data_IF_837317109978
#
_entry.id   IF_837317109978
#
_cell.length_a   1.000
_cell.length_b   1.000
_cell.length_c   1.000
_cell.angle_alpha   90.00
_cell.angle_beta   90.00
_cell.angle_gamma   90.00
#
_symmetry.space_group_name_H-M   'P 1'
#
loop_
_entity.id
_entity.type
_entity.pdbx_description
1 polymer ?
#
# COMPACT_ATOMS: atom_id res chain seq x y z
N UNK A 1 -1.29 -10.78 -3.04
CA UNK A 1 -0.69 -11.32 -2.40
C UNK A 1 -1.22 -12.11 -1.39
N UNK A 2 -2.38 -11.89 -0.58
CA UNK A 2 -2.82 -12.88 0.06
C UNK A 2 -2.83 -14.42 -0.97
N UNK A 3 -3.36 -14.64 -2.37
CA UNK A 3 -3.54 -15.39 -3.11
C UNK A 3 -1.77 -16.26 -3.76
N UNK A 4 -1.13 -15.14 -3.20
CA UNK A 4 0.49 -15.79 -3.44
C UNK A 4 1.07 -16.60 -2.27
N UNK A 5 0.35 -16.12 -1.02
CA UNK A 5 0.70 -16.91 0.26
C UNK A 5 -0.44 -17.99 0.80
N UNK A 6 -1.63 -18.45 0.14
CA UNK A 6 -2.23 -19.35 0.21
C UNK A 6 -2.34 -20.59 -0.82
N UNK A 7 -1.32 -20.62 -2.07
CA UNK A 7 -1.36 -21.30 -3.63
C UNK A 7 -2.55 -21.88 -3.52
N UNK A 8 -3.57 -20.99 -3.52
CA UNK A 8 -4.75 -21.31 -4.39
C UNK A 8 -5.11 -20.61 -5.32
N UNK A 9 -4.70 -20.58 -6.84
CA UNK A 9 -5.39 -20.08 -7.93
C UNK A 9 -6.67 -20.09 -7.45
N UNK A 10 -7.54 -18.02 -7.67
CA UNK A 10 -8.43 -17.76 -7.68
C UNK A 10 -9.29 -18.69 -9.16
N UNK A 11 -10.75 -18.71 -8.62
CA UNK A 11 -11.72 -19.21 -9.61
C UNK A 11 -11.48 -18.08 -10.73
N UNK A 12 -11.45 -17.97 -11.53
CA UNK A 12 -12.09 -16.92 -13.17
C UNK A 12 -12.94 -15.99 -12.52
N UNK A 13 -14.19 -16.58 -11.76
CA UNK A 13 -15.22 -15.84 -11.29
C UNK A 13 -14.99 -15.27 -10.22
N UNK A 14 -13.87 -15.16 -9.22
CA UNK A 14 -13.57 -14.83 -8.42
C UNK A 14 -12.57 -13.57 -8.59
N UNK A 15 -11.76 -13.75 -9.41
CA UNK A 15 -10.74 -12.56 -9.83
C UNK A 15 -11.62 -11.74 -10.69
N UNK A 16 -13.21 -12.29 -11.46
CA UNK A 16 -13.81 -10.79 -11.96
C UNK A 16 -14.43 -10.09 -11.02
N UNK A 17 -14.53 -10.74 -9.73
CA UNK A 17 -15.48 -10.34 -8.62
C UNK A 17 -14.43 -9.03 -7.82
N UNK A 18 -13.32 -9.75 -7.89
CA UNK A 18 -12.28 -8.85 -7.27
C UNK A 18 -11.82 -7.41 -7.82
N UNK A 19 -11.77 -7.63 -9.24
CA UNK A 19 -11.49 -6.50 -10.45
C UNK A 19 -12.57 -5.77 -10.47
N UNK A 20 -13.87 -6.32 -10.26
CA UNK A 20 -15.20 -5.46 -10.49
C UNK A 20 -15.04 -4.20 -8.92
N UNK A 21 -14.56 -4.91 -8.34
CA UNK A 21 -14.45 -4.53 -6.78
C UNK A 21 -13.31 -3.36 -6.69
N UNK A 22 -12.62 -3.37 -7.25
CA UNK A 22 -11.40 -2.50 -7.55
C UNK A 22 -12.16 -1.32 -8.41
N UNK A 23 -12.66 -1.60 -9.21
CA UNK A 23 -13.02 -0.45 -10.13
C UNK A 23 -14.18 0.11 -9.59
N UNK A 24 -15.07 -0.39 -8.75
CA UNK A 24 -15.78 0.04 -8.41
C UNK A 24 -15.42 1.19 -7.01
N UNK A 25 -14.63 1.13 -6.23
CA UNK A 25 -14.30 1.52 -5.34
C UNK A 25 -13.04 2.96 -5.35
N UNK A 26 -12.62 2.53 -7.20
CA UNK A 26 -11.97 3.96 -7.90
C UNK A 26 -13.15 4.78 -8.26
N UNK A 27 -14.50 4.32 -8.53
CA UNK A 27 -15.17 5.02 -9.25
C UNK A 27 -15.67 6.02 -8.16
N UNK A 28 -15.99 5.30 -6.73
CA UNK A 28 -16.44 5.84 -5.97
C UNK A 28 -15.91 6.97 -5.15
N UNK A 29 -13.92 6.66 -5.39
CA UNK A 29 -13.18 7.57 -4.76
C UNK A 29 -12.94 8.92 -5.82
N UNK A 30 -13.09 8.54 -7.20
CA UNK A 30 -13.53 9.67 -8.28
C UNK A 30 -14.73 10.49 -8.36
N UNK A 31 -15.90 9.86 -7.93
CA UNK A 31 -16.98 10.49 -7.81
C UNK A 31 -17.00 11.35 -6.15
N UNK A 32 -16.33 10.93 -5.03
CA UNK A 32 -15.92 11.96 -4.50
C UNK A 32 -15.27 12.80 -4.12
N UNK A 33 -14.21 12.98 -5.14
CA UNK A 33 -13.21 13.69 -5.41
C UNK A 33 -14.05 14.83 -6.22
N UNK A 34 -14.46 14.67 -7.43
CA UNK A 34 -15.26 15.14 -8.21
C UNK A 34 -16.67 16.19 -7.07
N UNK A 35 -17.48 15.42 -6.44
CA UNK A 35 -18.34 16.27 -5.65
C UNK A 35 -17.88 17.44 -4.68
N UNK A 36 -16.62 16.71 -3.73
CA UNK A 36 -15.19 17.24 -2.80
C UNK A 36 -15.01 19.32 -3.92
N UNK A 37 -14.67 18.86 -5.09
CA UNK A 37 -14.19 20.10 -5.63
C UNK A 37 -15.49 21.04 -6.27
N UNK A 38 -16.40 20.15 -6.90
CA UNK A 38 -17.71 20.90 -7.50
C UNK A 38 -18.64 21.68 -5.82
N UNK A 39 -18.11 21.44 -4.91
CA UNK A 39 -18.65 21.82 -3.96
C UNK A 39 -20.23 21.24 -3.89
N UNK A 40 -20.45 19.88 -3.99
CA UNK A 40 -21.82 18.76 -4.13
C UNK A 40 -21.99 18.59 -3.63
N UNK A 41 -22.55 18.52 -2.26
CA UNK A 41 -22.49 17.45 -0.81
C UNK A 41 -23.02 16.24 -0.64
N UNK A 42 -24.04 16.32 -1.71
CA UNK A 42 -25.08 15.11 -2.28
C UNK A 42 -23.66 13.95 -2.60
N UNK A 43 -23.39 14.37 -4.22
CA UNK A 43 -22.43 14.12 -4.65
C UNK A 43 -20.99 13.59 -4.43
N UNK A 44 -21.02 14.03 -3.11
CA UNK A 44 -19.66 13.30 -2.33
C UNK A 44 -20.28 12.11 -1.07
N UNK A 45 -21.50 12.61 -0.97
CA UNK A 45 -21.93 11.30 -0.30
C UNK A 45 -21.95 10.24 -0.80
N UNK A 46 -23.01 10.25 -2.13
CA UNK A 46 -22.93 8.96 -2.99
C UNK A 46 -21.31 8.54 -2.89
N UNK A 47 -20.80 8.93 -3.51
CA UNK A 47 -19.03 8.53 -3.63
C UNK A 47 -18.86 7.58 -2.37
N UNK A 48 -19.13 8.32 -0.94
CA UNK A 48 -18.69 8.16 0.28
C UNK A 48 -19.24 6.81 0.50
N UNK A 49 -20.77 6.82 0.19
CA UNK A 49 -21.53 5.66 0.18
C UNK A 49 -20.91 3.94 -0.90
N UNK A 50 -20.41 4.48 -1.93
CA UNK A 50 -19.67 3.42 -2.80
C UNK A 50 -18.95 3.13 -2.42
N UNK A 51 -18.00 4.08 -1.51
CA UNK A 51 -16.02 3.53 -0.99
C UNK A 51 -16.87 2.94 0.05
N UNK A 52 -17.57 2.86 1.41
CA UNK A 52 -17.66 2.20 2.52
C UNK A 52 -18.46 1.25 2.05
N UNK A 53 -19.18 0.70 1.27
CA UNK A 53 -19.80 -0.46 0.84
C UNK A 53 -19.02 -1.24 0.26
N UNK A 54 -18.25 -0.77 -0.89
CA UNK A 54 -17.20 -1.35 -1.36
C UNK A 54 -15.99 -2.11 -0.37
N UNK A 55 -15.42 -1.35 1.23
CA UNK A 55 -14.82 -1.71 1.73
C UNK A 55 -15.78 -2.49 2.71
N UNK A 56 -16.72 -2.55 3.02
CA UNK A 56 -17.42 -3.35 4.04
C UNK A 56 -17.40 -4.49 3.85
N UNK A 57 -18.04 -4.89 2.08
CA UNK A 57 -17.92 -6.03 1.19
C UNK A 57 -16.13 -6.41 1.25
N UNK A 58 -15.27 -5.61 1.12
CA UNK A 58 -14.11 -6.50 1.64
C UNK A 58 -13.30 -6.85 3.08
N UNK A 59 -13.99 -5.91 3.58
CA UNK A 59 -14.17 -6.47 5.15
C UNK A 59 -14.22 -8.14 5.59
N UNK A 60 -15.86 -8.19 5.43
CA UNK A 60 -16.71 -9.37 5.46
C UNK A 60 -15.37 -10.45 4.47
N UNK A 61 -15.71 -10.30 3.34
CA UNK A 61 -14.98 -11.17 2.22
C UNK A 61 -13.82 -11.96 2.60
N UNK A 62 -12.62 -11.30 3.07
CA UNK A 62 -11.94 -11.07 3.97
C UNK A 62 -11.88 -12.16 5.28
N UNK A 63 -12.48 -11.40 6.13
CA UNK A 63 -13.24 -12.24 7.69
C UNK A 63 -13.46 -13.65 7.32
N UNK A 64 -14.49 -13.71 6.20
CA UNK A 64 -14.81 -15.42 5.70
C UNK A 64 -13.51 -15.90 5.62
N UNK A 65 -12.75 -15.36 4.69
CA UNK A 65 -11.58 -16.32 3.75
C UNK A 65 -10.34 -16.71 5.75
N UNK A 66 -10.64 -16.26 6.02
CA UNK A 66 -9.86 -15.99 7.36
C UNK A 66 -10.23 -17.14 8.49
N UNK A 67 -11.60 -17.13 8.35
CA UNK A 67 -12.15 -18.21 9.25
C UNK A 67 -11.95 -19.46 8.77
N UNK A 68 -11.81 -19.53 7.72
CA UNK A 68 -11.67 -21.01 7.19
C UNK A 68 -10.38 -21.75 6.28
N UNK A 69 -9.22 -20.91 6.70
CA UNK A 69 -7.86 -21.01 5.74
C UNK A 69 -6.37 -20.94 6.14
N UNK A 70 -6.69 -20.48 7.35
CA UNK A 70 -4.91 -20.49 7.64
C UNK A 70 -4.89 -20.74 9.41
N UNK A 71 -3.76 -22.02 9.40
CA UNK A 71 -3.41 -22.22 10.13
C UNK A 71 -2.10 -21.27 10.91
N UNK A 72 -2.54 -20.61 12.36
CA UNK A 72 -1.60 -20.39 13.45
C UNK A 72 -0.54 -18.85 13.19
N UNK A 73 -0.06 -18.73 12.41
CA UNK A 73 1.40 -18.02 12.05
C UNK A 73 1.24 -16.74 11.65
N UNK A 74 -0.19 -16.33 10.61
CA UNK A 74 -0.30 -15.23 10.21
C UNK A 74 -1.60 -14.93 10.67
N UNK A 75 -2.22 -15.03 11.37
CA UNK A 75 -3.79 -14.71 12.00
C UNK A 75 -3.38 -13.43 12.62
N UNK A 76 -1.56 -12.78 13.23
CA UNK A 76 -2.21 -11.71 14.00
C UNK A 76 -2.30 -10.52 12.65
N UNK A 77 -1.43 -10.58 11.91
CA UNK A 77 -1.68 -9.64 10.12
C UNK A 77 -2.89 -9.57 9.54
N UNK A 78 -3.50 -10.83 9.58
CA UNK A 78 -4.50 -11.04 9.14
C UNK A 78 -5.68 -9.99 9.65
N UNK A 79 -5.68 -10.17 11.14
CA UNK A 79 -6.74 -9.30 11.86
C UNK A 79 -6.32 -7.90 11.88
N UNK A 80 -5.44 -7.44 11.73
CA UNK A 80 -4.86 -6.18 11.49
C UNK A 80 -5.50 -5.42 10.02
N UNK A 81 -6.00 -6.42 8.97
CA UNK A 81 -6.29 -5.87 7.78
C UNK A 81 -7.65 -5.85 7.87
N UNK A 82 -8.59 -7.03 8.89
CA UNK A 82 -9.75 -7.15 9.01
C UNK A 82 -10.45 -5.67 10.00
N UNK A 83 -9.45 -5.49 11.19
CA UNK A 83 -10.15 -4.15 12.18
C UNK A 83 -9.67 -2.65 10.83
N UNK A 84 -8.49 -2.79 10.23
CA UNK A 84 -8.54 -1.81 9.76
C UNK A 84 -9.64 -1.31 8.53
N UNK A 85 -9.92 -2.10 7.87
CA UNK A 85 -11.16 -2.50 7.17
C UNK A 85 -12.44 -2.42 7.61
N UNK A 86 -12.86 -2.55 8.90
CA UNK A 86 -13.66 -2.36 9.33
C UNK A 86 -14.12 -0.56 9.87
N UNK A 87 -12.91 0.21 10.48
CA UNK A 87 -12.69 1.19 10.48
C UNK A 87 -12.82 2.12 9.16
N UNK A 88 -12.14 2.01 8.20
CA UNK A 88 -12.96 2.48 7.04
C UNK A 88 -14.11 3.16 6.42
N UNK A 89 -15.48 2.27 7.10
CA UNK A 89 -16.77 2.84 6.72
C UNK A 89 -17.38 3.70 7.28
N UNK A 90 -16.50 3.99 8.70
CA UNK A 90 -16.37 4.74 9.59
C UNK A 90 -16.32 6.14 9.08
N UNK A 91 -14.89 6.06 8.75
CA UNK A 91 -13.92 7.03 8.48
C UNK A 91 -14.80 7.80 7.16
N UNK A 92 -15.39 6.98 6.40
CA UNK A 92 -16.18 7.95 5.26
C UNK A 92 -17.40 7.99 5.37
N UNK A 93 -18.07 8.09 6.93
CA UNK A 93 -19.27 8.59 6.95
C UNK A 93 -18.95 9.65 7.63
N UNK A 94 -17.93 9.83 8.74
CA UNK A 94 -17.49 11.09 8.93
C UNK A 94 -17.24 11.89 8.08
N UNK A 95 -16.24 11.50 6.65
CA UNK A 95 -16.27 12.39 5.54
C UNK A 95 -17.36 12.92 4.79
N UNK A 96 -18.43 11.73 4.92
CA UNK A 96 -19.56 12.84 4.24
C UNK A 96 -20.25 13.72 5.10
N UNK A 97 -20.66 13.32 6.48
CA UNK A 97 -21.12 14.32 6.69
C UNK A 97 -20.52 15.66 6.78
N UNK A 98 -18.77 15.63 7.10
CA UNK A 98 -17.91 16.83 6.78
C UNK A 98 -18.37 17.80 5.16
N UNK A 99 -18.42 16.55 4.37
CA UNK A 99 -19.22 17.73 2.83
C UNK A 99 -20.36 18.44 3.24
N UNK A 100 -21.05 18.68 3.85
CA UNK A 100 -21.72 19.77 4.32
C UNK A 100 -21.39 20.74 5.04
N UNK A 101 -20.42 21.11 5.03
CA UNK A 101 -19.30 21.84 5.75
C UNK A 101 -19.89 22.95 7.04
N UNK A 102 -19.46 21.81 8.31
CA UNK A 102 -20.06 22.15 9.52
C UNK A 102 -19.87 23.55 10.09
N UNK A 103 -19.86 23.97 10.84
CA UNK A 103 -19.77 24.97 11.28
C UNK A 103 -18.31 24.98 12.86
N UNK A 104 -17.72 25.26 13.36
CA UNK A 104 -17.12 25.52 14.48
C UNK A 104 -18.01 25.31 15.69
N UNK A 105 -17.60 24.42 16.56
CA UNK A 105 -16.63 23.30 16.84
C UNK A 105 -16.41 21.66 16.04
N UNK A 106 -17.38 21.77 15.54
CA UNK A 106 -17.65 20.40 14.47
C UNK A 106 -16.81 20.12 13.88
N UNK A 107 -16.70 21.01 12.50
CA UNK A 107 -15.38 20.88 12.17
C UNK A 107 -14.30 20.71 12.09
N UNK A 108 -13.76 21.11 13.25
CA UNK A 108 -12.37 20.76 14.32
C UNK A 108 -12.40 19.27 14.59
N UNK A 109 -13.56 18.85 15.35
CA UNK A 109 -13.64 17.72 15.92
C UNK A 109 -14.17 16.59 14.73
N UNK A 110 -15.01 16.62 13.72
CA UNK A 110 -15.21 15.93 13.08
C UNK A 110 -13.89 15.28 12.01
N UNK A 111 -13.00 16.31 12.04
CA UNK A 111 -12.15 16.14 10.86
C UNK A 111 -10.71 15.78 11.80
N UNK A 112 -10.98 15.76 13.27
CA UNK A 112 -9.56 14.91 13.78
C UNK A 112 -10.25 13.35 14.04
N UNK A 113 -11.47 13.60 14.16
CA UNK A 113 -12.33 11.86 13.59
C UNK A 113 -12.13 11.19 13.04
N UNK A 114 -12.15 11.83 11.94
CA UNK A 114 -12.16 11.37 10.73
C UNK A 114 -10.50 10.97 10.20
N UNK A 115 -9.57 11.66 11.01
CA UNK A 115 -8.56 11.75 10.52
C UNK A 115 -7.79 10.51 11.38
N UNK A 116 -8.17 10.36 12.55
CA UNK A 116 -8.41 9.11 13.36
C UNK A 116 -8.54 7.90 12.64
N UNK A 117 -9.98 8.12 12.43
CA UNK A 117 -10.34 6.46 11.69
C UNK A 117 -9.43 6.32 10.45
N UNK A 118 -8.67 7.09 9.72
CA UNK A 118 -8.24 7.10 8.25
C UNK A 118 -6.89 6.60 8.24
N UNK A 119 -6.34 7.49 9.31
CA UNK A 119 -4.35 7.37 9.42
C UNK A 119 -4.35 7.03 10.35
N UNK A 120 -4.96 6.91 11.75
CA UNK A 120 -4.44 5.82 12.98
C UNK A 120 -5.44 4.68 12.63
N UNK A 121 -6.29 4.16 12.53
CA UNK A 121 -7.08 2.92 12.09
C UNK A 121 -6.93 2.50 10.81
N UNK A 122 -6.59 2.76 9.73
CA UNK A 122 -6.93 2.27 8.71
C UNK A 122 -5.69 1.99 8.07
N UNK A 123 -4.72 2.90 7.87
CA UNK A 123 -3.54 3.23 7.64
C UNK A 123 -2.35 2.59 8.39
N UNK A 124 -2.32 2.99 9.51
CA UNK A 124 -1.69 2.57 10.98
C UNK A 124 -1.81 1.15 10.83
N UNK A 125 -3.03 0.24 11.73
CA UNK A 125 -2.80 -0.94 11.59
C UNK A 125 -2.57 -1.40 10.50
N UNK A 126 -3.26 -1.01 9.35
CA UNK A 126 -2.62 -2.11 8.00
C UNK A 126 -0.75 -2.02 7.94
N UNK A 127 -0.48 -1.00 8.08
CA UNK A 127 1.20 -0.65 8.25
C UNK A 127 1.79 -1.47 9.02
N UNK A 128 1.14 -1.26 10.37
CA UNK A 128 2.28 -2.22 11.18
C UNK A 128 1.80 -3.91 11.02
N UNK A 129 0.70 -4.25 10.76
CA UNK A 129 0.01 -5.12 10.87
C UNK A 129 1.54 -5.80 9.23
N UNK A 130 1.32 -5.00 8.38
CA UNK A 130 1.82 -5.63 7.14
C UNK A 130 3.72 -5.40 7.66
N UNK A 131 4.04 -4.45 8.61
CA UNK A 131 5.37 -4.58 8.69
C UNK A 131 5.95 -5.71 9.81
N UNK A 132 5.35 -6.64 10.74
CA UNK A 132 5.01 -7.96 11.62
C UNK A 132 5.84 -8.64 10.41
N UNK A 133 5.76 -9.13 9.17
CA UNK A 133 6.12 -9.92 8.32
C UNK A 133 6.86 -9.47 7.44
N UNK A 134 6.11 -8.61 6.66
CA UNK A 134 7.27 -7.71 5.72
C UNK A 134 8.80 -7.64 6.01
N UNK A 135 9.13 -7.00 7.06
CA UNK A 135 10.52 -6.44 7.56
C UNK A 135 11.14 -7.21 7.18
N UNK A 136 10.83 -8.68 8.41
CA UNK A 136 11.71 -10.06 8.49
C UNK A 136 12.01 -10.69 7.33
N UNK A 137 11.12 -10.71 5.92
CA UNK A 137 11.01 -10.74 4.72
C UNK A 137 12.31 -10.08 3.83
N UNK A 138 12.16 -8.94 4.14
CA UNK A 138 12.89 -7.60 3.51
C UNK A 138 14.61 -7.86 3.84
N UNK A 139 14.67 -7.70 5.32
CA UNK A 139 16.22 -7.99 5.98
C UNK A 139 16.36 -9.67 5.58
N UNK A 140 15.40 -10.51 5.59
CA UNK A 140 16.36 -11.81 5.20
C UNK A 140 16.41 -12.48 6.77
N UNK A 141 15.64 -12.16 8.17
CA UNK A 141 15.78 -12.72 9.43
C UNK A 141 14.45 -13.60 9.66
N UNK A 142 14.58 -14.39 10.80
CA UNK A 142 13.53 -14.95 10.93
C UNK A 142 12.68 -14.10 11.60
N UNK A 143 11.42 -14.52 11.44
CA UNK A 143 10.25 -13.81 12.53
C UNK A 143 10.20 -14.80 14.31
N UNK A 144 10.51 -14.28 14.64
CA UNK A 144 10.42 -14.78 16.07
C UNK A 144 9.16 -15.16 17.02
N UNK A 145 9.14 -15.93 17.30
CA UNK A 145 7.36 -16.90 18.42
C UNK A 145 6.36 -15.39 18.73
N UNK A 146 7.84 -15.10 19.58
CA UNK A 146 6.83 -13.33 20.30
C UNK A 146 6.35 -12.22 19.79
N UNK A 147 6.73 -12.40 18.57
CA UNK A 147 6.37 -11.29 17.39
C UNK A 147 4.90 -11.23 17.27
N UNK A 148 4.39 -12.84 17.40
CA UNK A 148 2.95 -13.18 17.14
C UNK A 148 2.09 -12.39 18.61
N UNK A 149 1.99 -12.71 19.85
CA UNK A 149 2.17 -12.24 21.08
C UNK A 149 2.01 -10.90 20.92
N UNK A 150 3.27 -10.15 20.50
CA UNK A 150 3.54 -8.69 20.83
C UNK A 150 2.65 -8.27 19.33
N UNK A 151 1.88 -8.50 18.68
CA UNK A 151 1.05 -8.13 17.28
C UNK A 151 0.10 -7.85 18.03
N UNK A 152 -0.59 -9.80 18.53
CA UNK A 152 -1.87 -9.01 19.47
C UNK A 152 -2.05 -8.19 20.47
N UNK A 153 -1.73 -8.11 21.07
CA UNK A 153 -1.32 -6.79 21.97
C UNK A 153 -1.68 -5.50 21.38
N UNK A 154 -0.34 -5.38 20.52
CA UNK A 154 -0.21 -4.01 19.95
C UNK A 154 -1.46 -3.95 19.27
N UNK A 155 -2.11 -5.17 18.31
CA UNK A 155 -3.37 -4.57 17.73
C UNK A 155 -5.00 -3.79 18.76
N UNK A 156 -4.60 -5.13 19.58
CA UNK A 156 -6.00 -4.08 20.90
C UNK A 156 -5.58 -2.76 21.34
N UNK A 157 -4.33 -2.64 21.40
CA UNK A 157 -3.76 -1.13 22.20
C UNK A 157 -3.92 -0.43 20.78
N UNK A 158 -3.75 -0.53 20.08
CA UNK A 158 -4.01 0.40 18.74
C UNK A 158 -5.48 0.52 18.31
N UNK A 159 -6.24 -0.54 18.99
CA UNK A 159 -7.78 -0.09 18.06
C UNK A 159 -8.00 0.48 19.13
N UNK A 160 -8.00 0.12 20.81
CA UNK A 160 -8.17 0.84 21.76
C UNK A 160 -7.91 2.44 22.08
N UNK A 161 -6.54 2.87 21.33
CA UNK A 161 -6.46 3.95 21.16
C UNK A 161 -6.83 4.65 19.80
N UNK A 162 -7.13 4.30 18.94
CA UNK A 162 -7.93 4.35 17.95
C UNK A 162 -9.64 4.87 18.21
N UNK A 163 -10.07 4.13 18.99
CA UNK A 163 -11.52 4.50 19.88
C UNK A 163 -11.65 5.56 20.65
N UNK A 164 -10.47 5.58 21.36
CA UNK A 164 -10.23 6.61 22.44
C UNK A 164 -9.80 7.86 21.85
N UNK A 165 -9.17 8.28 21.04
CA UNK A 165 -9.07 9.19 20.17
C UNK A 165 -10.44 10.10 19.24
N UNK A 166 -10.67 8.85 18.99
CA UNK A 166 -12.25 9.22 18.05
C UNK A 166 -13.32 10.30 18.86
N UNK A 167 -13.48 9.45 20.13
CA UNK A 167 -14.51 9.80 21.02
C UNK A 167 -13.79 11.16 21.68
N UNK A 168 -13.07 10.86 21.94
CA UNK A 168 -12.51 12.43 22.43
C UNK A 168 -12.33 13.64 21.82
N UNK A 169 -12.11 12.84 20.60
CA UNK A 169 -12.48 14.33 19.06
C UNK A 169 -13.29 14.64 19.45
N UNK A 170 -14.82 13.61 19.20
CA UNK A 170 -15.90 14.01 19.35
C UNK A 170 -16.25 14.63 20.33
N UNK A 171 -16.29 14.23 21.29
CA UNK A 171 -16.91 14.88 22.54
C UNK A 171 -15.74 16.34 22.92
N UNK A 172 -15.00 16.76 22.15
CA UNK A 172 -14.21 17.70 22.29
C UNK A 172 -13.09 17.62 23.66
N UNK A 173 -12.91 16.52 23.85
CA UNK A 173 -11.92 16.49 25.30
C UNK A 173 -10.36 16.30 24.84
N UNK A 174 -9.90 17.61 24.25
CA UNK A 174 -8.62 17.03 23.38
C UNK A 174 -6.91 16.18 23.93
N UNK A 175 -7.62 16.53 25.71
CA UNK A 175 -6.57 15.79 26.22
C UNK A 175 -6.54 14.21 26.21
N UNK A 176 -8.16 13.57 26.43
CA UNK A 176 -8.52 12.79 26.13
C UNK A 176 -8.05 11.95 24.32
N UNK A 177 -7.79 13.20 23.74
CA UNK A 177 -7.63 12.48 22.51
C UNK A 177 -6.19 12.46 21.74
N UNK A 178 -5.15 13.55 22.81
CA UNK A 178 -4.04 13.33 23.07
C UNK A 178 -3.33 11.60 23.86
N UNK A 179 -4.01 11.37 24.87
CA UNK A 179 -4.03 9.57 25.41
C UNK A 179 -4.17 9.46 24.47
N UNK A 180 -5.11 9.10 23.65
CA UNK A 180 -5.33 8.01 22.35
C UNK A 180 -4.19 7.87 21.51
N UNK A 181 -3.76 9.49 21.67
CA UNK A 181 -2.69 9.20 20.17
C UNK A 181 -1.59 8.53 20.94
N UNK A 182 -0.86 8.75 21.94
CA UNK A 182 0.25 8.51 23.07
C UNK A 182 -0.14 6.84 23.56
N UNK A 183 -1.39 6.40 23.39
CA UNK A 183 -1.25 4.79 23.36
C UNK A 183 -1.03 4.18 22.09
N UNK A 184 -1.61 5.01 20.89
CA UNK A 184 -1.38 4.14 19.45
C UNK A 184 0.20 4.51 19.45
N UNK A 185 0.90 5.41 19.99
CA UNK A 185 2.29 5.64 19.73
C UNK A 185 2.85 4.01 20.68
N UNK A 186 2.70 3.36 21.72
CA UNK A 186 2.76 2.70 22.69
C UNK A 186 2.60 1.09 21.93
N UNK A 187 1.32 0.98 21.13
CA UNK A 187 1.00 0.09 20.39
C UNK A 187 2.16 0.37 19.22
N UNK A 188 2.32 0.93 18.36
CA UNK A 188 3.46 1.55 17.29
C UNK A 188 4.96 0.43 18.10
N UNK A 189 5.42 0.91 19.21
CA UNK A 189 6.53 0.65 19.95
C UNK A 189 6.71 -0.66 20.49
N UNK A 190 5.63 -1.41 20.64
CA UNK A 190 5.76 -2.99 20.92
C UNK A 190 5.92 -3.95 19.72
N UNK A 191 5.97 -3.56 18.87
CA UNK A 191 6.65 -4.00 17.67
C UNK A 191 7.48 -3.87 17.06
N UNK A 192 7.61 -2.31 17.42
CA UNK A 192 9.21 -1.72 16.74
C UNK A 192 9.86 -2.53 17.28
N UNK A 193 9.84 -2.64 18.94
CA UNK A 193 11.01 -3.55 19.47
C UNK A 193 11.61 -4.59 18.76
N UNK A 194 10.51 -5.69 18.10
CA UNK A 194 10.70 -7.05 17.63
C UNK A 194 11.09 -6.14 15.69
N UNK A 195 10.59 -5.35 15.42
CA UNK A 195 11.30 -4.88 14.21
C UNK A 195 12.84 -4.07 14.52
N UNK A 196 13.49 -3.80 15.60
CA UNK A 196 14.58 -3.18 15.40
C UNK A 196 15.53 -4.21 16.12
N UNK A 197 15.16 -5.17 17.00
CA UNK A 197 15.66 -6.76 17.24
C UNK A 197 16.32 -7.33 16.05
N UNK A 198 15.14 -7.66 15.25
CA UNK A 198 15.87 -7.57 13.56
C UNK A 198 16.65 -6.99 12.60
N UNK A 199 16.47 -5.39 12.72
CA UNK A 199 17.38 -4.63 12.16
C UNK A 199 18.86 -4.73 12.89
N UNK A 200 19.31 -4.94 13.95
CA UNK A 200 20.53 -4.57 14.91
C UNK A 200 20.70 -6.18 14.81
N UNK A 201 20.12 -7.42 14.68
CA UNK A 201 20.80 -8.56 14.19
C UNK A 201 21.20 -8.74 12.64
N UNK A 202 20.50 -8.13 11.52
CA UNK A 202 21.15 -7.80 10.29
C UNK A 202 20.57 -6.67 10.09
N UNK A 203 21.80 -5.37 9.53
CA UNK A 203 21.44 -3.91 9.11
C UNK A 203 20.62 -3.95 7.98
N UNK A 204 19.75 -3.14 7.38
CA UNK A 204 19.19 -2.99 6.17
C UNK A 204 20.76 -2.17 5.14
N UNK A 205 20.61 -2.83 4.06
CA UNK A 205 21.89 -3.08 3.46
C UNK A 205 20.80 -2.61 2.00
N UNK A 206 19.64 -2.62 1.71
CA UNK A 206 19.41 -2.36 0.10
C UNK A 206 17.93 -0.81 0.46
N UNK A 207 17.56 -0.73 -0.67
CA UNK A 207 16.88 0.97 -0.77
C UNK A 207 15.10 0.70 0.19
N UNK A 208 14.69 -0.68 -0.06
CA UNK A 208 13.56 -0.92 0.84
C UNK A 208 13.67 -0.88 2.18
N UNK A 209 14.71 -1.72 2.82
CA UNK A 209 14.90 -1.67 4.29
C UNK A 209 15.44 -0.19 4.54
N UNK A 210 15.85 0.26 4.24
CA UNK A 210 16.38 2.25 4.38
C UNK A 210 14.89 2.95 4.57
N UNK A 211 14.21 2.92 3.26
CA UNK A 211 13.20 3.95 3.10
C UNK A 211 12.10 3.42 4.07
N UNK A 212 11.49 1.91 4.36
CA UNK A 212 10.89 1.51 5.69
C UNK A 212 10.76 2.23 6.51
N UNK A 213 12.64 1.91 6.88
CA UNK A 213 12.67 2.06 8.44
C UNK A 213 12.67 3.52 8.80
N UNK A 214 12.94 4.44 7.70
CA UNK A 214 12.97 6.10 7.41
C UNK A 214 11.34 6.12 7.72
N UNK A 215 10.46 5.72 7.10
CA UNK A 215 9.00 5.75 6.90
C UNK A 215 8.55 5.28 8.53
N UNK A 216 9.21 4.63 9.30
CA UNK A 216 8.63 4.36 10.43
C UNK A 216 9.38 5.50 11.17
N UNK A 217 10.09 5.74 11.09
CA UNK A 217 10.57 7.23 11.63
C UNK A 217 9.52 8.13 12.23
N UNK A 218 9.89 8.81 10.17
CA UNK A 218 8.58 9.46 10.19
C UNK A 218 6.99 9.77 10.92
N UNK A 219 6.89 8.36 10.96
CA UNK A 219 5.12 7.98 11.67
C UNK A 219 5.41 8.51 12.89
N UNK A 220 6.75 8.12 13.61
CA UNK A 220 6.74 8.64 15.09
C UNK A 220 6.99 9.74 15.67
N UNK A 221 7.50 10.46 14.47
CA UNK A 221 7.80 12.05 14.60
C UNK A 221 6.35 12.43 14.68
N UNK A 222 5.55 12.30 13.58
CA UNK A 222 4.08 12.93 12.97
C UNK A 222 3.07 12.33 14.53
N UNK A 223 3.36 11.28 14.87
CA UNK A 223 2.44 10.84 15.96
C UNK A 223 2.76 11.82 17.47
N UNK A 224 3.93 11.77 17.36
CA UNK A 224 4.28 12.76 18.39
C UNK A 224 4.27 14.23 18.67
N UNK A 225 4.39 14.76 17.39
CA UNK A 225 3.75 16.06 16.94
C UNK A 225 2.46 15.96 17.10
N UNK A 226 1.83 15.33 16.22
CA UNK A 226 0.13 15.60 17.12
C UNK A 226 -0.34 15.50 18.33
N UNK A 227 0.23 14.25 18.72
CA UNK A 227 -0.31 14.11 20.42
C UNK A 227 -0.03 15.32 20.93
N UNK A 228 1.21 16.09 20.45
CA UNK A 228 1.84 17.15 21.47
C UNK A 228 0.75 18.85 21.04
N UNK A 229 0.60 18.73 19.14
CA UNK A 229 -0.56 19.34 19.48
C UNK A 229 -1.97 19.47 19.80
N UNK A 230 -2.41 18.33 19.96
CA UNK A 230 -3.87 18.04 20.82
C UNK A 230 -3.75 18.84 22.38
N UNK A 231 -2.34 18.36 23.05
CA UNK A 231 -2.24 18.87 24.17
C UNK A 231 -2.29 20.11 24.35
N UNK A 232 -1.11 20.92 23.77
CA UNK A 232 -0.63 21.97 23.44
C UNK A 232 -1.80 23.57 23.24
N UNK A 233 -2.53 22.71 22.66
CA UNK A 233 -3.87 23.61 21.69
C UNK A 233 -4.83 23.94 21.94
N UNK A 234 -5.34 22.44 23.02
CA UNK A 234 -6.58 22.19 23.36
C UNK A 234 -8.13 23.17 22.67
N UNK A 235 -8.81 24.11 23.77
CA UNK A 235 -10.21 24.14 22.84
C UNK A 235 -10.05 25.22 21.69
N UNK A 236 -8.15 25.35 21.59
CA UNK A 236 -7.83 26.71 20.64
C UNK A 236 -7.53 25.93 19.76
N UNK A 237 -7.60 24.61 19.17
CA UNK A 237 -7.34 23.61 17.85
C UNK A 237 -8.45 24.09 16.72
N UNK A 238 -7.73 24.24 15.97
CA UNK A 238 -8.42 24.98 14.29
C UNK A 238 -8.09 24.09 13.80
N UNK A 239 -8.85 23.35 12.15
CA UNK A 239 -8.74 22.42 11.24
C UNK A 239 -7.25 22.69 10.81
N UNK A 240 -6.95 23.82 10.12
CA UNK A 240 -6.01 24.62 9.42
C UNK A 240 -4.48 24.07 10.48
N UNK A 241 -4.62 24.05 11.44
CA UNK A 241 -3.94 23.10 12.65
C UNK A 241 -3.75 21.95 12.50
N UNK A 242 -4.35 21.60 11.94
CA UNK A 242 -4.11 19.55 11.40
C UNK A 242 -4.63 19.48 10.29
N UNK A 243 -4.68 20.48 9.43
CA UNK A 243 -3.92 20.07 7.91
C UNK A 243 -2.89 20.16 7.96
N UNK A 244 -1.78 20.93 8.77
CA UNK A 244 -0.73 21.02 8.43
C UNK A 244 0.02 20.02 8.54
N UNK A 245 -0.20 19.28 9.56
CA UNK A 245 0.44 17.78 9.75
C UNK A 245 0.15 16.89 8.98
N UNK A 246 -1.02 16.87 7.99
CA UNK A 246 -1.35 15.98 6.63
C UNK A 246 -0.45 15.86 5.57
N UNK A 247 0.04 16.56 5.46
CA UNK A 247 1.24 16.63 4.05
C UNK A 247 2.48 15.77 4.79
N UNK A 248 3.42 15.98 5.87
CA UNK A 248 4.32 15.28 5.91
C UNK A 248 3.99 13.84 6.63
N UNK A 249 3.05 13.72 7.11
CA UNK A 249 2.50 12.30 7.48
C UNK A 249 2.35 11.46 5.67
N UNK A 250 1.75 11.93 5.05
CA UNK A 250 1.23 11.69 3.84
C UNK A 250 3.25 11.38 2.91
N UNK A 251 3.91 12.52 2.71
CA UNK A 251 4.78 12.72 2.20
C UNK A 251 6.13 11.28 2.73
N UNK A 252 6.72 12.11 3.74
CA UNK A 252 7.46 11.38 4.97
C UNK A 252 6.92 10.11 5.41
N UNK A 253 6.04 9.32 5.25
CA UNK A 253 5.56 8.48 6.20
C UNK A 253 4.99 7.44 5.21
N UNK A 254 3.97 7.60 4.79
CA UNK A 254 2.76 6.61 3.28
C UNK A 254 3.74 6.54 2.34
N UNK A 255 3.89 8.04 1.58
CA UNK A 255 4.30 7.33 0.44
C UNK A 255 5.65 7.08 0.18
N UNK A 256 6.38 7.32 1.05
CA UNK A 256 7.94 6.73 1.13
C UNK A 256 7.59 5.22 1.30
N UNK A 257 6.67 4.96 2.50
CA UNK A 257 6.83 3.41 3.12
C UNK A 257 6.41 2.62 1.59
N UNK A 258 5.12 3.23 0.83
CA UNK A 258 4.48 2.50 0.06
C UNK A 258 6.07 2.35 -1.16
N UNK A 259 6.48 3.27 -1.67
CA UNK A 259 7.21 3.36 -2.50
C UNK A 259 9.03 2.29 -2.12
N UNK A 260 9.32 2.07 -0.70
CA UNK A 260 10.31 1.47 -0.20
C UNK A 260 9.58 0.14 -0.21
N UNK A 261 8.09 -0.68 -0.11
CA UNK A 261 7.62 -1.89 0.02
C UNK A 261 7.22 -2.27 -1.55
N UNK A 262 6.87 -1.76 -2.30
CA UNK A 262 6.44 -2.03 -4.22
C UNK A 262 7.86 -2.37 -4.67
N UNK A 263 8.68 -1.16 -4.21
CA UNK A 263 10.49 -1.98 -4.70
C UNK A 263 11.13 -2.95 -4.26
N UNK A 264 10.44 -3.39 -2.90
CA UNK A 264 10.20 -5.24 -2.72
C UNK A 264 9.74 -6.00 -3.27
N UNK A 265 8.12 -5.64 -3.07
CA UNK A 265 7.53 -6.75 -3.79
C UNK A 265 7.38 -6.64 -5.53
N UNK A 266 7.31 -5.47 -6.40
CA UNK A 266 7.21 -5.48 -7.76
C UNK A 266 8.16 -7.00 -8.33
N UNK A 267 9.44 -6.99 -7.74
CA UNK A 267 10.13 -8.34 -8.56
C UNK A 267 9.64 -9.27 -8.26
N UNK A 268 9.17 -9.79 -7.23
CA UNK A 268 8.83 -11.09 -7.05
C UNK A 268 7.11 -11.12 -7.77
N UNK A 269 6.54 -10.09 -7.69
CA UNK A 269 4.91 -10.16 -8.92
C UNK A 269 5.58 -10.48 -10.48
N UNK A 270 6.24 -10.01 -10.72
CA UNK A 270 6.32 -10.07 -12.18
C UNK A 270 7.12 -11.43 -12.61
N UNK A 271 7.45 -12.37 -11.88
CA UNK A 271 8.25 -13.34 -12.42
C UNK A 271 9.68 -13.30 -12.65
N UNK A 272 10.12 -14.67 -13.12
CA UNK A 272 11.30 -14.30 -13.88
C UNK A 272 12.50 -15.37 -13.64
N UNK A 273 12.35 -16.09 -12.45
CA UNK A 273 13.34 -17.41 -11.15
C UNK A 273 14.43 -16.39 -10.84
N UNK A 274 14.77 -17.09 -9.87
CA UNK A 274 15.93 -16.44 -8.61
C UNK A 274 16.78 -15.90 -9.35
N UNK A 275 17.86 -16.03 -10.23
CA UNK A 275 18.54 -15.30 -11.29
C UNK A 275 18.31 -14.12 -11.72
N UNK A 276 17.06 -13.98 -12.39
CA UNK A 276 16.78 -12.68 -12.71
C UNK A 276 16.09 -11.64 -11.93
N UNK A 277 15.60 -12.40 -10.87
CA UNK A 277 15.16 -10.99 -9.76
C UNK A 277 16.16 -10.71 -8.80
N UNK A 278 17.16 -11.76 -8.58
CA UNK A 278 18.30 -11.02 -7.96
C UNK A 278 19.39 -10.27 -8.78
N UNK A 279 19.24 -10.23 -10.29
CA UNK A 279 19.88 -9.07 -11.22
C UNK A 279 19.07 -7.62 -11.30
N UNK A 280 17.87 -8.00 -11.24
CA UNK A 280 17.37 -6.96 -11.52
C UNK A 280 17.25 -5.99 -9.52
N UNK A 281 17.42 -6.70 -8.80
CA UNK A 281 17.00 -6.25 -7.48
C UNK A 281 18.65 -5.52 -7.18
N UNK A 282 19.86 -6.22 -7.66
CA UNK A 282 21.19 -5.78 -7.59
C UNK A 282 21.40 -4.63 -7.90
N UNK A 283 20.91 -3.94 -9.37
CA UNK A 283 20.45 -2.90 -10.11
C UNK A 283 19.70 -1.94 -9.41
N UNK A 284 18.51 -2.09 -9.18
CA UNK A 284 17.55 -1.43 -8.73
C UNK A 284 17.80 -0.72 -7.04
N UNK A 285 18.47 -1.46 -6.57
CA UNK A 285 19.00 -0.67 -5.15
C UNK A 285 20.15 -0.78 -4.49
N UNK A 286 20.89 -0.32 -5.97
CA UNK A 286 22.06 0.16 -6.23
C UNK A 286 21.54 1.90 -5.77
N UNK A 287 22.93 1.92 -4.69
CA UNK A 287 22.90 3.24 -4.02
C UNK A 287 21.54 3.62 -3.26
N UNK A 288 21.09 2.70 -2.96
CA UNK A 288 19.90 2.69 -2.19
C UNK A 288 19.87 3.52 -1.01
N UNK A 289 20.99 3.57 -0.28
CA UNK A 289 21.15 4.13 1.35
C UNK A 289 21.14 5.93 0.49
N UNK A 290 22.19 6.32 -0.45
CA UNK A 290 21.90 7.52 -0.69
C UNK A 290 20.82 8.18 -1.48
N UNK A 291 19.63 7.74 -1.67
CA UNK A 291 18.53 7.91 -2.81
C UNK A 291 17.55 8.06 -1.42
N UNK A 292 17.22 7.42 -0.43
CA UNK A 292 16.76 7.27 1.20
C UNK A 292 17.71 8.66 1.71
N UNK A 293 18.93 9.20 1.62
CA UNK A 293 19.05 9.88 2.70
C UNK A 293 19.21 10.93 1.94
N UNK A 294 18.86 11.65 1.30
CA UNK A 294 18.62 12.16 0.11
C UNK A 294 17.00 12.79 0.12
N UNK A 295 16.31 12.27 0.25
CA UNK A 295 14.92 11.99 0.08
C UNK A 295 14.58 12.70 1.49
N UNK A 296 14.90 12.02 2.88
CA UNK A 296 14.82 12.24 3.71
C UNK A 296 15.32 13.52 4.60
N UNK A 297 16.79 14.25 4.07
CA UNK A 297 17.12 15.38 4.40
C UNK A 297 16.49 16.38 3.36
N UNK A 298 15.86 15.95 2.42
CA UNK A 298 14.93 16.97 1.42
C UNK A 298 13.87 17.28 2.63
N UNK A 299 12.82 16.18 2.87
CA UNK A 299 11.72 16.28 3.75
C UNK A 299 12.37 17.09 5.09
N UNK A 300 13.14 16.52 5.96
CA UNK A 300 13.51 17.34 6.63
C UNK A 300 13.49 18.88 6.81
N UNK A 301 14.39 19.26 5.67
CA UNK A 301 14.60 20.94 5.24
C UNK A 301 13.36 21.39 5.15
N UNK A 302 12.25 20.36 4.12
CA UNK A 302 10.59 21.43 3.81
C UNK A 302 9.83 21.28 5.10
N UNK A 303 10.12 20.33 6.07
CA UNK A 303 9.86 20.56 7.24
C UNK A 303 10.07 21.78 8.40
N UNK A 304 11.33 21.82 8.56
CA UNK A 304 12.32 22.86 8.92
C UNK A 304 12.00 24.30 8.61
N UNK A 305 12.18 23.86 6.89
CA UNK A 305 12.36 26.03 6.94
C UNK A 305 11.36 26.88 7.15
N UNK A 306 11.65 28.02 7.44
CA UNK A 306 11.12 29.39 7.68
C UNK A 306 11.33 29.95 7.14
N UNK A 307 11.93 29.67 6.13
CA UNK A 307 11.26 30.50 4.64
C UNK A 307 11.10 29.56 3.15
N UNK A 308 10.25 30.48 2.38
CA UNK A 308 10.24 29.43 0.71
C UNK A 308 11.41 29.30 0.23
N UNK A 309 12.08 29.79 -0.07
CA UNK A 309 12.94 29.42 -1.00
C UNK A 309 13.75 28.71 -0.31
N UNK A 310 14.13 28.18 1.44
CA UNK A 310 14.43 27.00 1.86
C UNK A 310 13.35 25.72 1.95
N UNK A 311 11.95 26.41 1.55
CA UNK A 311 11.31 24.72 1.49
C UNK A 311 10.53 24.38 0.45
N UNK A 312 11.08 25.22 -0.96
CA UNK A 312 11.05 25.02 -2.03
C UNK A 312 12.80 24.18 -2.93
N UNK A 313 13.65 24.05 -1.87
CA UNK A 313 14.62 23.26 -1.72
C UNK A 313 14.56 22.17 -1.25
N UNK A 314 14.46 22.48 -0.16
CA UNK A 314 13.59 20.97 0.65
C UNK A 314 12.89 19.87 -0.46
N UNK A 315 11.81 20.31 -1.17
CA UNK A 315 10.65 19.53 -2.01
C UNK A 315 11.52 19.17 -3.03
N UNK A 316 13.02 19.99 -3.69
CA UNK A 316 13.35 19.50 -5.38
C UNK A 316 14.25 18.47 -4.93
N UNK A 317 15.13 18.48 -3.52
CA UNK A 317 15.65 17.59 -2.76
C UNK A 317 15.13 16.08 -2.49
N UNK A 318 13.98 15.84 -1.97
CA UNK A 318 12.86 15.33 -1.98
C UNK A 318 12.56 14.42 -3.05
N UNK A 319 12.19 15.06 -4.14
CA UNK A 319 11.22 14.42 -5.34
C UNK A 319 13.17 13.47 -6.30
N UNK A 320 14.21 14.80 -5.89
CA UNK A 320 15.71 14.06 -6.64
C UNK A 320 15.88 13.05 -6.30
N UNK A 321 15.56 13.01 -4.74
CA UNK A 321 16.33 11.65 -4.16
C UNK A 321 15.14 10.63 -4.25
N UNK A 322 14.03 10.82 -4.13
CA UNK A 322 13.26 9.53 -4.98
C UNK A 322 13.76 9.25 -6.32
N UNK A 323 13.89 10.03 -7.53
CA UNK A 323 13.89 9.67 -8.80
C UNK A 323 15.15 9.55 -9.56
N UNK A 324 16.42 10.04 -8.94
CA UNK A 324 17.33 9.67 -8.94
C UNK A 324 17.78 8.30 -9.32
N UNK A 325 18.13 8.28 -10.53
CA UNK A 325 18.39 6.83 -10.98
C UNK A 325 20.00 7.15 -11.45
N UNK A 326 20.74 5.93 -11.41
CA UNK A 326 22.11 6.36 -11.37
C UNK A 326 23.10 6.35 -12.83
N UNK A 327 23.28 7.07 -13.70
CA UNK A 327 23.59 7.27 -15.19
C UNK A 327 23.93 6.00 -15.51
N UNK A 328 24.10 5.44 -15.07
CA UNK A 328 24.23 3.85 -15.61
C UNK A 328 22.99 2.91 -15.88
N UNK A 329 22.00 3.84 -15.63
CA UNK A 329 20.48 2.68 -16.18
C UNK A 329 19.85 3.45 -17.39
N UNK A 330 20.78 3.94 -17.80
CA UNK A 330 19.96 4.37 -19.45
C UNK A 330 18.92 3.14 -20.35
N UNK A 331 18.13 3.39 -20.60
CA UNK A 331 17.25 2.52 -21.67
C UNK A 331 17.93 1.86 -22.53
N UNK A 332 18.66 2.08 -23.30
CA UNK A 332 19.42 1.63 -24.25
C UNK A 332 20.64 0.41 -23.75
N UNK A 333 20.97 0.62 -22.84
CA UNK A 333 22.05 -0.60 -21.91
C UNK A 333 21.07 -2.18 -21.64
N UNK A 334 19.64 -1.62 -21.60
CA UNK A 334 18.79 -2.82 -21.59
C UNK A 334 18.75 -3.69 -22.61
N UNK A 335 17.55 -2.29 -23.86
CA UNK A 335 17.50 -2.84 -25.13
C UNK A 335 18.81 -3.60 -25.83
N UNK A 336 19.97 -2.90 -25.19
CA UNK A 336 21.37 -3.91 -25.55
C UNK A 336 21.52 -5.26 -25.13
N UNK A 337 21.52 -5.64 -23.62
CA UNK A 337 21.45 -6.59 -22.81
C UNK A 337 20.55 -7.35 -23.18
N UNK A 338 19.20 -6.97 -23.58
CA UNK A 338 18.03 -8.00 -24.02
C UNK A 338 18.36 -8.31 -25.37
N UNK A 339 19.26 -7.65 -26.43
CA UNK A 339 19.32 -8.29 -27.71
C UNK A 339 20.46 -8.96 -27.30
N UNK A 340 21.74 -9.12 -26.76
CA UNK A 340 22.50 -9.79 -26.87
C UNK A 340 22.53 -11.21 -26.15
N UNK A 341 21.43 -11.44 -24.98
CA UNK A 341 21.17 -12.36 -23.99
C UNK A 341 19.66 -12.93 -24.84
N UNK A 342 19.83 -12.47 -26.00
CA UNK A 342 18.18 -13.50 -26.57
C UNK A 342 18.36 -14.77 -27.15
N UNK A 343 19.56 -15.38 -26.94
CA UNK A 343 19.89 -16.56 -27.58
C UNK A 343 20.06 -17.27 -26.16
N UNK A 344 20.08 -17.11 -25.16
CA UNK A 344 20.31 -17.10 -24.20
C UNK A 344 19.14 -17.70 -23.38
N UNK A 345 17.91 -16.69 -23.19
CA UNK A 345 16.36 -16.70 -23.18
C UNK A 345 15.58 -17.50 -24.09
N UNK A 346 16.13 -17.81 -25.70
CA UNK A 346 15.76 -18.70 -26.43
C UNK A 346 15.76 -20.16 -26.07
N UNK A 347 17.60 -20.70 -25.64
CA UNK A 347 18.11 -21.87 -24.84
C UNK A 347 17.10 -21.77 -24.02
N UNK A 348 16.86 -21.13 -23.11
CA UNK A 348 15.92 -21.68 -21.72
C UNK A 348 14.53 -22.29 -22.20
N UNK A 349 13.47 -21.20 -23.11
CA UNK A 349 12.39 -21.92 -23.68
C UNK A 349 12.35 -22.78 -24.59
N UNK A 350 13.49 -23.37 -25.26
CA UNK A 350 13.61 -24.69 -26.12
C UNK A 350 14.17 -25.95 -24.89
N UNK A 351 14.77 -25.29 -24.14
CA UNK A 351 15.07 -26.56 -23.16
C UNK A 351 13.46 -26.73 -21.99
N UNK A 352 12.74 -25.79 -21.41
CA UNK A 352 11.56 -25.99 -21.16
C UNK A 352 10.53 -26.78 -21.94
N UNK A 353 10.72 -26.23 -23.45
CA UNK A 353 9.41 -26.80 -23.94
C UNK A 353 9.73 -28.66 -24.25
N UNK A 354 11.16 -28.58 -24.53
CA UNK A 354 11.61 -30.20 -24.31
C UNK A 354 11.11 -31.05 -22.97
N UNK A 355 11.72 -30.26 -22.17
CA UNK A 355 10.95 -31.12 -20.30
C UNK A 355 9.59 -31.06 -20.61
N UNK A 356 8.84 -30.61 -21.47
CA UNK A 356 7.09 -30.70 -20.87
C UNK A 356 7.33 -31.64 -22.14
N UNK A 357 7.75 -31.81 -23.27
CA UNK A 357 7.76 -32.65 -24.23
C UNK A 357 8.23 -34.17 -23.62
N UNK A 358 9.53 -34.41 -23.28
CA UNK A 358 9.82 -35.69 -22.43
C UNK A 358 9.34 -35.68 -21.30
N UNK A 359 8.32 -35.54 -20.43
CA UNK A 359 7.42 -36.13 -18.93
C UNK A 359 6.29 -35.18 -19.65
N UNK A 360 5.47 -35.73 -20.31
CA UNK A 360 4.22 -35.47 -20.30
C UNK A 360 3.03 -35.55 -19.00
N UNK A 361 3.27 -36.44 -18.13
CA UNK A 361 2.71 -36.54 -16.97
C UNK A 361 3.06 -35.21 -15.91
N UNK A 362 3.37 -34.76 -16.02
CA UNK A 362 2.89 -33.26 -15.06
C UNK A 362 2.12 -32.17 -15.61
N UNK A 363 0.83 -33.06 -15.45
CA UNK A 363 -0.57 -32.53 -15.90
C UNK A 363 -0.78 -31.83 -14.28
N UNK A 364 -0.84 -30.70 -13.93
CA UNK A 364 -1.45 -29.71 -12.87
C UNK A 364 -2.91 -30.70 -12.48
N UNK A 365 -3.17 -31.12 -11.31
CA UNK A 365 -3.94 -31.90 -10.65
C UNK A 365 -5.23 -31.00 -11.01
N UNK A 366 -6.29 -31.68 -12.06
CA UNK A 366 -7.65 -30.96 -11.95
C UNK A 366 -8.27 -31.05 -13.04
N UNK A 367 -8.56 -32.50 -13.91
CA UNK A 367 -9.65 -32.49 -14.27
C UNK A 367 -9.62 -34.36 -14.73
N UNK A 368 -10.39 -34.83 -13.76
CA UNK A 368 -10.68 -36.51 -13.81
C UNK A 368 -11.91 -36.63 -14.20
N UNK A 369 -12.01 -36.13 -15.82
CA UNK A 369 -12.72 -36.73 -16.91
C UNK A 369 -13.24 -38.06 -16.80
N UNK A 370 -13.66 -38.62 -16.10
CA UNK A 370 -14.21 -40.35 -16.02
C UNK A 370 -14.39 -40.75 -16.71
N UNK A 371 -13.62 -41.99 -17.17
CA UNK A 371 -13.45 -43.18 -17.99
C UNK A 371 -14.74 -43.52 -18.65
N UNK A 372 -15.39 -43.71 -19.79
CA UNK A 372 -15.87 -44.06 -20.28
C UNK A 372 -15.33 -45.31 -21.48
N UNK A 373 -16.16 -46.86 -21.29
CA UNK A 373 -15.49 -47.56 -22.14
C UNK A 373 -15.67 -47.86 -23.78
N UNK A 374 -15.28 -48.50 -25.02
CA UNK A 374 -15.05 -47.69 -26.04
C UNK A 374 -16.66 -48.33 -27.07
N UNK A 375 -16.48 -47.28 -27.63
CA UNK A 375 -17.59 -47.63 -29.17
C UNK A 375 -16.93 -48.12 -30.41
N UNK A 376 -17.19 -49.05 -31.09
CA UNK A 376 -16.18 -49.68 -32.15
C UNK A 376 -16.60 -48.33 -33.59
N UNK A 377 -15.71 -48.12 -34.25
CA UNK A 377 -15.02 -48.09 -35.28
C UNK A 377 -16.09 -47.35 -36.28
N UNK A 378 -15.79 -46.29 -37.24
CA UNK A 378 -15.64 -45.78 -38.47
C UNK A 378 -14.89 -44.92 -38.46
N UNK A 379 -14.19 -45.12 -40.21
CA UNK A 379 -13.84 -44.20 -41.60
C UNK A 379 -12.56 -43.22 -41.61
N UNK A 380 -11.51 -43.79 -41.82
CA UNK A 380 -10.69 -42.74 -43.22
C UNK A 380 -10.52 -41.51 -43.60
N UNK A 381 -9.58 -40.64 -43.10
CA UNK A 381 -8.71 -39.94 -43.77
C UNK A 381 -8.95 -38.64 -44.94
N UNK A 382 -7.98 -37.82 -45.43
CA UNK A 382 -7.34 -37.24 -45.05
C UNK A 382 -7.63 -35.48 -45.53
N UNK A 383 -6.73 -34.31 -45.11
CA UNK A 383 -6.01 -33.14 -45.64
C UNK A 383 -6.15 -31.83 -44.83
N UNK A 384 -4.98 -31.68 -44.49
CA UNK A 384 -4.71 -29.71 -44.74
C UNK A 384 -5.75 -28.81 -44.12
N UNK A 385 -5.13 -28.13 -43.29
CA UNK A 385 -4.01 -27.23 -43.25
C UNK A 385 -3.87 -25.86 -42.34
N UNK A 386 -2.95 -25.04 -41.88
CA UNK A 386 -2.50 -24.32 -41.36
C UNK A 386 -3.68 -22.99 -40.42
N UNK A 387 -3.74 -22.64 -39.55
CA UNK A 387 -3.35 -21.32 -38.68
C UNK A 387 -3.60 -21.11 -37.52
N UNK A 388 -2.17 -20.96 -36.57
CA UNK A 388 -1.96 -20.17 -35.56
C UNK A 388 -2.63 -18.86 -35.81
N UNK A 389 -3.52 -18.58 -35.03
CA UNK A 389 -3.15 -16.94 -33.99
C UNK A 389 -2.98 -16.86 -32.76
N UNK A 390 -1.56 -16.30 -33.33
CA UNK A 390 -0.63 -15.84 -31.99
C UNK A 390 -1.40 -14.53 -31.55
N UNK A 391 -1.82 -14.52 -30.34
CA UNK A 391 -2.08 -12.96 -29.53
C UNK A 391 -2.07 -13.67 -28.28
N UNK A 392 -0.95 -13.16 -27.18
CA UNK A 392 -0.57 -12.84 -26.23
C UNK A 392 -1.40 -11.29 -25.98
N UNK A 393 -2.17 -11.10 -24.75
CA UNK A 393 -2.47 -10.23 -24.43
C UNK A 393 -1.46 -9.04 -24.35
N UNK A 394 -1.30 -7.82 -24.66
CA UNK A 394 -0.31 -6.92 -23.94
C UNK A 394 -1.53 -6.55 -23.12
N UNK A 395 -0.57 -6.68 -21.68
CA UNK A 395 -1.09 -5.82 -20.59
C UNK A 395 -0.73 -4.43 -20.71
N UNK A 396 -1.70 -3.56 -20.51
CA UNK A 396 -1.79 -2.27 -20.92
C UNK A 396 -0.53 -1.24 -19.94
N UNK A 397 0.02 -0.23 -21.02
CA UNK A 397 0.54 0.67 -20.32
C UNK A 397 -0.26 1.88 -19.53
N UNK A 398 -1.90 1.27 -19.74
CA UNK A 398 -2.78 2.28 -18.78
C UNK A 398 -2.77 2.73 -17.60
N UNK A 399 -1.98 1.96 -16.62
CA UNK A 399 -2.21 2.22 -15.34
C UNK A 399 -0.99 2.71 -15.07
N UNK A 400 -0.19 2.97 -15.60
CA UNK A 400 1.24 4.09 -15.54
C UNK A 400 0.65 5.83 -15.23
N UNK A 401 0.09 5.35 -16.40
CA UNK A 401 -0.66 6.68 -16.72
C UNK A 401 -1.65 7.61 -16.01
N UNK A 402 -2.41 6.40 -15.74
CA UNK A 402 -3.85 7.19 -14.16
C UNK A 402 -2.38 7.52 -13.03
N UNK A 403 -1.68 6.74 -12.54
CA UNK A 403 -0.65 6.92 -11.63
C UNK A 403 -0.26 8.13 -11.45
N UNK A 404 0.54 8.66 -13.10
CA UNK A 404 1.18 9.62 -12.89
C UNK A 404 0.21 10.34 -13.42
N UNK A 405 -0.98 10.64 -13.67
CA UNK A 405 -1.60 11.53 -13.12
C UNK A 405 -2.72 11.55 -11.85
N UNK A 406 -2.61 10.75 -11.13
CA UNK A 406 -3.35 11.01 -9.72
C UNK A 406 -2.15 11.81 -8.79
N UNK A 407 -0.80 11.20 -9.13
CA UNK A 407 0.22 12.13 -8.57
C UNK A 407 0.63 13.58 -9.27
N UNK A 408 0.38 13.91 -10.71
CA UNK A 408 -0.30 15.23 -11.09
C UNK A 408 -0.87 16.06 -10.34
N UNK A 409 -2.13 15.48 -10.03
CA UNK A 409 -2.90 16.08 -9.51
C UNK A 409 -2.18 16.24 -8.07
N UNK A 410 -1.95 15.05 -7.30
CA UNK A 410 -1.31 15.40 -6.06
C UNK A 410 -0.02 16.35 -6.28
N UNK A 411 0.38 16.81 -7.29
CA UNK A 411 1.92 17.96 -6.73
C UNK A 411 1.15 19.05 -7.49
N UNK A 412 -0.27 19.09 -7.93
CA UNK A 412 -0.72 20.42 -8.53
C UNK A 412 -1.55 21.28 -7.05
N UNK A 413 -1.90 20.11 -6.29
CA UNK A 413 -2.43 20.69 -4.93
C UNK A 413 -1.19 20.77 -4.08
N UNK A 414 0.14 20.39 -3.89
CA UNK A 414 1.52 21.04 -3.49
C UNK A 414 1.88 21.82 -3.76
N UNK A 415 1.88 22.51 -5.39
CA UNK A 415 2.26 23.99 -5.47
C UNK A 415 1.84 24.85 -5.16
N UNK A 416 0.46 24.55 -4.95
CA UNK A 416 -0.65 26.34 -4.62
C UNK A 416 -0.79 27.30 -5.85
N UNK A 417 -1.05 26.37 -7.25
CA UNK A 417 -1.00 26.93 -8.29
C UNK A 417 -2.68 26.88 -8.92
N UNK A 418 -3.29 26.78 -7.81
CA UNK A 418 -4.76 27.27 -7.74
C UNK A 418 -5.03 27.94 -6.82
N UNK A 419 -5.47 29.34 -7.32
CA UNK A 419 -5.55 30.50 -6.43
C UNK A 419 -6.25 30.57 -5.14
N UNK A 420 -5.88 30.99 -4.12
CA UNK A 420 -6.62 30.90 -2.54
C UNK A 420 -7.66 31.72 -2.50
N UNK A 421 -8.54 31.13 -3.32
CA UNK A 421 -10.00 31.76 -3.63
C UNK A 421 -11.10 31.14 -3.35
N UNK A 422 -10.99 29.50 -2.40
CA UNK A 422 -12.28 28.54 -3.17
C UNK A 422 -12.34 28.06 -1.50
N UNK A 423 -11.81 28.60 -0.67
CA UNK A 423 -11.54 28.22 0.29
C UNK A 423 -11.97 28.97 1.93
N UNK A 424 -13.00 30.03 1.38
CA UNK A 424 -13.53 30.84 2.43
C UNK A 424 -15.43 30.29 2.86
#
# INVERSE_FOLDING_TARGET
FTEAILHNNLTEADRSRQVLRIRLLTAGIIVTCVGMVADWPWVTVVGAVIVGSMLTWYAFDLGHQVRHALPGRFDSTVRFYCAAACLLPLGATLGAIMAFSPVEPWRTRLLVAHQALNLLGFVGLTVVGTLITLWPTVLRTKMQPAQDRHGRYSLYVMMAAVAVTTVGALCGLWWLAAVGVTAHIIGVCIVLGDLVACAVHKPPRDFPGFTMGAAICWMLVWLVWLAWKLASKGTGLLADDIFTLSVPVIVGFLLQLLIGAMSYLMPMVMGGGPRIVRATNAKMHAFGALRATITNAGLLLWVLAMGTWTRRLGMVMAVVGGFVRPAGAHPSRHAAWRKRNFHLIQAGRSRLRRWHQTFPEYRPAGTTARTLPPRRAARRSPTATHSIPSSLPLIPQRNLLTTLMQMVIICNIINGDLPVFLWR
#
